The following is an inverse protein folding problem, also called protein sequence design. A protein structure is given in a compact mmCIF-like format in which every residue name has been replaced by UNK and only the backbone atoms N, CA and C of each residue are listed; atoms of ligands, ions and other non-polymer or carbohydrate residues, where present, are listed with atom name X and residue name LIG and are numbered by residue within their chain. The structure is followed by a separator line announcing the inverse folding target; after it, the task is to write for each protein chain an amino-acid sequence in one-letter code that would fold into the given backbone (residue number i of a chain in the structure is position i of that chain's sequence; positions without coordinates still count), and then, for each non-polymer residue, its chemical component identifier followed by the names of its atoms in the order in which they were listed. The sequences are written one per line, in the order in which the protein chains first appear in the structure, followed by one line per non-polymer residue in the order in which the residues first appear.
data_IF_262804894892
#
_entry.id   IF_262804894892
#
_cell.length_a   1.000
_cell.length_b   1.000
_cell.length_c   1.000
_cell.angle_alpha   90.00
_cell.angle_beta   90.00
_cell.angle_gamma   90.00
#
_symmetry.space_group_name_H-M   'P 1'
#
loop_
_entity.id
_entity.type
_entity.pdbx_description
1 polymer ?
#
# COMPACT_ATOMS: atom_id res chain seq x y z
N UNK A 1 12.33 19.78 52.45
CA UNK A 1 12.04 18.50 52.22
C UNK A 1 10.66 18.82 51.60
N UNK A 2 10.88 19.19 50.40
CA UNK A 2 10.67 18.25 49.33
C UNK A 2 10.08 16.96 49.29
N UNK A 3 9.08 16.99 47.99
CA UNK A 3 8.22 15.82 47.57
C UNK A 3 7.56 16.62 45.75
N UNK A 4 8.66 16.96 44.98
CA UNK A 4 8.00 17.45 43.71
C UNK A 4 7.20 15.87 43.44
N UNK A 5 6.41 16.16 42.66
CA UNK A 5 5.70 15.15 42.15
C UNK A 5 6.39 15.02 40.31
N UNK A 6 6.31 13.88 40.22
CA UNK A 6 7.26 13.50 38.75
C UNK A 6 5.98 14.09 38.07
N UNK A 7 6.33 15.12 37.18
CA UNK A 7 5.46 14.76 35.63
C UNK A 7 5.81 13.53 35.00
N UNK A 8 4.83 13.13 34.89
CA UNK A 8 4.83 12.03 34.18
C UNK A 8 4.55 12.77 32.51
N UNK A 9 5.88 12.66 31.89
CA UNK A 9 6.24 13.30 30.73
C UNK A 9 5.05 12.19 30.08
N UNK A 10 4.02 12.50 29.16
CA UNK A 10 3.49 11.45 28.59
C UNK A 10 4.03 11.44 27.18
N UNK A 11 4.16 10.16 26.73
CA UNK A 11 5.16 9.25 26.10
C UNK A 11 4.69 10.48 24.94
N UNK A 12 5.58 10.93 24.32
CA UNK A 12 5.71 11.48 22.66
C UNK A 12 5.28 9.93 21.45
N UNK A 13 4.33 9.64 21.81
CA UNK A 13 4.29 9.31 20.66
C UNK A 13 4.18 9.82 19.46
N UNK A 14 5.60 10.41 18.85
CA UNK A 14 5.45 10.69 17.83
C UNK A 14 5.38 9.45 16.89
N UNK A 15 4.56 8.97 16.36
CA UNK A 15 4.50 8.04 15.41
C UNK A 15 3.03 8.51 14.62
N UNK A 16 3.00 8.64 13.39
CA UNK A 16 1.66 8.52 12.01
C UNK A 16 0.86 7.41 12.28
N UNK A 17 0.96 6.67 13.49
CA UNK A 17 -0.46 5.46 13.79
C UNK A 17 -1.42 6.22 14.15
N UNK A 18 -1.41 7.54 14.77
CA UNK A 18 -2.50 7.80 15.08
C UNK A 18 -4.04 7.93 14.24
N UNK A 19 -4.02 7.81 12.79
CA UNK A 19 -5.17 7.67 12.15
C UNK A 19 -5.70 6.64 10.99
N UNK A 20 -4.25 5.98 10.95
CA UNK A 20 -4.33 4.63 10.24
C UNK A 20 -4.82 3.65 10.88
N UNK A 21 -4.03 3.28 11.64
CA UNK A 21 -4.26 2.37 12.80
C UNK A 21 -5.59 1.71 13.75
N UNK A 22 -6.43 2.62 13.39
CA UNK A 22 -7.87 2.79 13.93
C UNK A 22 -9.33 2.64 12.46
N UNK A 23 -8.38 2.62 11.25
CA UNK A 23 -9.26 1.86 10.20
C UNK A 23 -9.31 0.92 9.69
N UNK A 24 -10.46 0.02 9.03
CA UNK A 24 -10.01 -1.38 8.53
C UNK A 24 -9.10 -0.81 7.43
N UNK A 25 -8.06 -2.09 7.62
CA UNK A 25 -7.11 -2.16 7.10
C UNK A 25 -5.95 -1.28 6.95
N UNK A 26 -5.89 -0.30 8.26
CA UNK A 26 -4.64 0.48 8.37
C UNK A 26 -3.42 0.18 7.84
N UNK A 27 -3.08 -1.12 8.27
CA UNK A 27 -1.81 -1.36 8.20
C UNK A 27 -1.56 -1.81 6.78
N UNK A 28 -2.35 -2.29 6.20
CA UNK A 28 -2.29 -2.73 4.56
C UNK A 28 -2.32 -1.53 3.41
N UNK A 29 -3.19 -0.56 3.99
CA UNK A 29 -2.89 1.23 3.32
C UNK A 29 -1.59 1.40 3.69
N UNK A 30 -0.92 1.46 5.07
CA UNK A 30 0.23 1.91 5.02
C UNK A 30 1.80 1.24 4.59
N UNK A 31 1.32 -0.13 4.89
CA UNK A 31 2.45 -0.81 3.83
C UNK A 31 2.29 -0.37 1.80
N UNK A 32 1.13 -0.57 1.66
CA UNK A 32 1.03 -0.32 0.27
C UNK A 32 1.20 1.46 -0.06
N UNK A 33 1.21 2.57 0.58
CA UNK A 33 1.60 3.71 0.52
C UNK A 33 3.08 3.42 0.79
N UNK A 34 4.19 2.88 1.64
CA UNK A 34 5.42 2.63 1.35
C UNK A 34 5.88 1.94 0.03
N UNK A 35 5.13 0.70 -0.59
CA UNK A 35 5.64 0.43 -1.68
C UNK A 35 5.27 1.00 -2.70
N UNK A 36 4.25 2.18 -2.86
CA UNK A 36 4.21 3.14 -3.67
C UNK A 36 5.17 4.17 -4.20
N UNK A 37 5.36 4.57 -2.66
CA UNK A 37 6.52 5.62 -2.70
C UNK A 37 8.02 4.94 -3.34
N UNK A 38 8.49 3.66 -2.81
CA UNK A 38 9.46 3.36 -3.41
C UNK A 38 9.15 3.00 -5.03
N UNK A 39 8.15 2.66 -5.58
CA UNK A 39 7.91 2.35 -6.71
C UNK A 39 8.41 3.36 -7.71
N UNK A 40 7.55 4.82 -7.21
CA UNK A 40 7.72 5.75 -7.65
C UNK A 40 9.40 6.39 -7.49
N UNK A 41 9.73 6.09 -6.70
CA UNK A 41 11.35 6.77 -6.41
C UNK A 41 12.18 5.94 -7.60
N UNK A 42 12.24 4.56 -7.61
CA UNK A 42 12.54 3.63 -8.59
C UNK A 42 12.33 4.10 -9.83
N UNK A 43 10.82 4.53 -10.21
CA UNK A 43 10.26 4.91 -11.63
C UNK A 43 11.10 6.67 -12.24
N UNK A 44 11.41 7.05 -10.95
CA UNK A 44 12.03 8.96 -11.50
C UNK A 44 13.20 8.27 -11.10
N UNK A 45 13.73 7.60 -10.71
CA UNK A 45 15.13 7.34 -11.21
C UNK A 45 15.46 6.58 -12.16
N UNK A 46 15.02 5.65 -12.78
CA UNK A 46 15.17 4.83 -14.06
C UNK A 46 14.68 6.26 -15.33
N UNK A 47 13.59 7.07 -15.33
CA UNK A 47 13.51 8.24 -15.93
C UNK A 47 14.46 9.12 -16.38
N UNK A 48 15.00 9.48 -15.09
CA UNK A 48 16.21 10.28 -15.14
C UNK A 48 17.45 9.94 -15.95
N UNK A 49 17.80 8.54 -15.45
CA UNK A 49 18.84 7.73 -16.41
C UNK A 49 18.33 7.37 -18.24
N UNK A 50 16.43 7.28 -18.42
CA UNK A 50 16.71 7.24 -19.74
C UNK A 50 16.65 8.23 -20.20
N UNK A 51 16.58 9.78 -19.51
CA UNK A 51 16.67 10.73 -20.31
C UNK A 51 18.30 10.85 -20.25
N UNK A 52 19.30 11.11 -19.15
CA UNK A 52 20.66 11.21 -19.61
C UNK A 52 20.88 10.63 -20.78
N UNK A 53 20.67 9.16 -21.26
CA UNK A 53 20.54 8.77 -22.18
C UNK A 53 20.78 9.20 -23.68
N UNK A 54 18.91 9.91 -23.50
CA UNK A 54 18.48 10.64 -24.79
C UNK A 54 19.65 11.78 -25.14
N UNK A 55 20.34 12.19 -23.80
CA UNK A 55 21.21 13.54 -24.46
C UNK A 55 22.25 13.28 -24.75
N UNK A 56 22.63 11.78 -24.15
CA UNK A 56 24.21 11.24 -24.95
C UNK A 56 24.08 10.92 -26.28
N UNK A 57 23.02 10.20 -26.69
CA UNK A 57 22.35 10.00 -27.83
C UNK A 57 22.72 10.71 -28.68
N UNK A 58 21.72 11.37 -28.72
CA UNK A 58 21.06 13.21 -29.20
C UNK A 58 22.79 13.70 -29.66
N UNK A 59 23.75 13.63 -28.81
CA UNK A 59 25.00 14.78 -29.49
C UNK A 59 25.55 13.39 -30.61
N UNK A 60 25.32 12.39 -30.40
CA UNK A 60 25.45 11.68 -31.54
C UNK A 60 24.95 11.79 -32.97
N UNK A 61 24.13 12.23 -32.74
CA UNK A 61 22.96 12.60 -34.15
C UNK A 61 23.72 12.86 -35.09
N UNK A 62 23.94 12.72 -36.68
CA UNK A 62 24.33 13.06 -37.34
C UNK A 62 23.49 14.01 -38.45
N UNK A 63 22.23 14.19 -37.79
CA UNK A 63 21.22 15.05 -38.77
C UNK A 63 19.95 15.13 -38.10
N UNK A 64 18.70 15.69 -38.48
CA UNK A 64 17.73 15.95 -37.49
C UNK A 64 16.96 14.98 -37.60
N UNK A 65 16.96 13.86 -39.11
CA UNK A 65 15.96 13.03 -38.77
C UNK A 65 15.84 11.87 -37.65
N UNK A 66 17.45 11.60 -37.46
CA UNK A 66 18.40 10.47 -36.74
C UNK A 66 17.81 10.99 -34.90
N UNK A 67 17.86 12.65 -35.11
CA UNK A 67 17.46 12.88 -33.48
C UNK A 67 16.12 12.86 -33.50
N UNK A 68 15.13 12.80 -34.27
CA UNK A 68 13.49 12.69 -34.44
C UNK A 68 13.07 11.13 -33.96
N UNK A 69 13.94 10.49 -35.00
CA UNK A 69 13.50 8.90 -34.55
C UNK A 69 13.88 8.65 -32.87
N UNK A 70 14.89 8.88 -32.16
CA UNK A 70 15.35 8.99 -31.35
C UNK A 70 14.74 9.59 -30.23
N UNK A 71 14.15 10.62 -30.33
CA UNK A 71 12.69 11.18 -29.73
C UNK A 71 11.46 10.65 -29.35
N UNK A 72 11.53 10.14 -31.07
CA UNK A 72 9.85 8.86 -31.09
C UNK A 72 10.37 8.04 -30.45
N UNK A 73 11.36 7.36 -29.90
CA UNK A 73 11.53 5.80 -29.73
C UNK A 73 11.35 6.10 -27.92
N UNK A 74 12.09 7.50 -27.42
CA UNK A 74 12.03 7.67 -26.35
C UNK A 74 10.82 8.10 -25.72
N UNK A 75 9.48 8.68 -26.50
CA UNK A 75 8.26 9.15 -26.31
C UNK A 75 7.48 7.83 -26.24
N UNK A 76 8.01 7.12 -26.95
CA UNK A 76 7.21 5.57 -26.95
C UNK A 76 7.07 4.59 -25.46
N UNK A 77 9.03 4.76 -24.87
CA UNK A 77 9.03 4.23 -24.01
C UNK A 77 8.84 5.03 -23.31
N UNK A 78 8.85 6.03 -22.64
CA UNK A 78 8.06 6.76 -21.66
C UNK A 78 6.37 6.61 -21.73
N UNK A 79 5.53 6.67 -22.48
CA UNK A 79 4.24 6.76 -22.31
C UNK A 79 4.24 5.02 -21.65
N UNK A 80 4.73 3.83 -22.67
CA UNK A 80 4.68 2.94 -21.80
C UNK A 80 5.02 2.64 -20.22
N UNK A 81 6.02 3.16 -19.67
CA UNK A 81 6.64 2.83 -18.95
C UNK A 81 5.65 3.70 -17.31
N UNK A 82 5.43 5.17 -18.07
CA UNK A 82 4.16 5.89 -17.15
C UNK A 82 2.59 5.18 -16.93
N UNK A 83 2.97 4.43 -18.12
CA UNK A 83 1.12 3.24 -18.17
C UNK A 83 1.59 2.40 -17.12
N UNK A 84 2.82 1.80 -16.98
CA UNK A 84 2.76 0.64 -16.28
C UNK A 84 3.29 0.73 -14.65
N UNK A 85 4.03 1.54 -14.32
CA UNK A 85 4.18 1.98 -12.76
C UNK A 85 2.55 2.17 -12.57
N UNK A 86 1.73 3.32 -13.45
CA UNK A 86 0.58 4.05 -13.17
C UNK A 86 -0.64 2.58 -12.73
N UNK A 87 -0.49 1.57 -13.27
CA UNK A 87 -1.29 0.13 -13.40
C UNK A 87 -0.61 -0.69 -12.14
N UNK A 88 0.34 -0.69 -11.86
CA UNK A 88 1.11 -0.97 -10.80
C UNK A 88 0.60 -0.82 -9.47
N UNK A 89 0.87 0.46 -9.29
CA UNK A 89 0.09 1.87 -7.88
C UNK A 89 -1.33 1.38 -8.07
N UNK A 90 -2.07 1.65 -8.83
CA UNK A 90 -3.65 1.61 -9.04
C UNK A 90 -3.91 0.06 -8.48
N UNK A 91 -3.08 -0.98 -9.08
CA UNK A 91 -3.31 -2.18 -7.99
C UNK A 91 -3.15 -2.46 -6.86
N UNK A 92 -2.03 -2.34 -6.35
CA UNK A 92 -1.59 -1.72 -5.11
C UNK A 92 -2.10 -1.23 -4.08
N UNK A 93 -2.89 -0.16 -4.49
CA UNK A 93 -4.12 1.00 -3.86
C UNK A 93 -5.57 0.35 -3.76
N UNK A 94 -5.76 -0.39 -4.95
CA UNK A 94 -7.29 -1.23 -5.02
C UNK A 94 -7.23 -2.49 -3.80
N UNK A 95 -6.15 -3.14 -4.25
CA UNK A 95 -5.46 -4.41 -2.95
C UNK A 95 -5.78 -3.89 -1.80
N UNK A 96 -5.10 -2.90 -1.53
CA UNK A 96 -5.22 -2.15 -0.10
C UNK A 96 -6.64 -1.66 0.70
N UNK A 97 -7.64 -1.79 -0.14
CA UNK A 97 -8.35 -1.01 -0.15
C UNK A 97 -9.73 -1.80 -0.37
N UNK A 98 -9.57 -3.02 -0.89
CA UNK A 98 -10.42 -3.83 -0.45
C UNK A 98 -10.20 -4.88 1.40
N UNK A 99 -11.62 -4.81 2.32
CA UNK A 99 -11.33 -6.11 2.96
C UNK A 99 -11.08 -7.41 2.42
N UNK A 100 -10.70 -8.15 2.96
CA UNK A 100 -10.19 -9.12 2.64
C UNK A 100 -12.20 -9.86 3.60
N UNK A 101 -12.71 -10.01 2.78
CA UNK A 101 -13.91 -10.95 2.91
C UNK A 101 -13.17 -11.81 3.49
N UNK A 102 -13.71 -11.59 5.39
CA UNK A 102 -13.91 -12.64 6.04
C UNK A 102 -14.17 -13.86 5.13
N UNK A 103 -13.19 -15.01 4.96
CA UNK A 103 -13.76 -16.68 4.72
C UNK A 103 -14.18 -16.71 6.43
N UNK A 104 -15.28 -16.61 6.85
CA UNK A 104 -16.26 -16.77 7.81
C UNK A 104 -16.31 -18.25 7.53
N UNK A 105 -15.63 -19.56 7.86
CA UNK A 105 -16.00 -20.60 7.98
C UNK A 105 -16.91 -21.09 8.81
N UNK A 106 -17.90 -21.17 8.27
CA UNK A 106 -19.32 -21.67 8.72
C UNK A 106 -18.97 -22.46 9.90
N UNK A 107 -19.31 -21.75 10.99
CA UNK A 107 -19.67 -22.29 12.57
C UNK A 107 -20.69 -22.00 12.24
N UNK A 108 -21.68 -23.50 12.03
CA UNK A 108 -22.62 -23.53 12.12
C UNK A 108 -23.50 -23.82 13.51
N UNK A 109 -24.80 -24.03 13.94
CA UNK A 109 -24.92 -22.99 14.74
C UNK A 109 -25.35 -24.17 15.85
N UNK A 110 -25.53 -23.28 17.28
CA UNK A 110 -26.18 -24.12 18.25
C UNK A 110 -27.54 -24.77 17.93
N UNK A 111 -27.53 -25.99 18.73
CA UNK A 111 -28.96 -26.38 18.58
C UNK A 111 -29.75 -25.96 19.69
N UNK A 112 -30.91 -25.90 20.08
CA UNK A 112 -31.50 -25.01 21.06
C UNK A 112 -31.37 -25.99 22.23
N UNK A 113 -31.81 -25.20 23.39
CA UNK A 113 -32.02 -26.06 24.90
C UNK A 113 -33.19 -26.70 25.30
N UNK A 114 -33.04 -28.54 25.35
CA UNK A 114 -34.29 -29.43 25.82
C UNK A 114 -34.18 -29.82 27.44
N UNK A 115 -34.99 -28.47 27.28
CA UNK A 115 -35.24 -29.08 29.45
C UNK A 115 -36.68 -29.97 29.08
N UNK A 116 -36.44 -31.41 29.65
CA UNK A 116 -37.56 -31.73 29.44
C UNK A 116 -37.26 -33.16 30.15
N UNK A 117 -36.97 -33.05 31.67
CA UNK A 117 -36.71 -34.74 32.39
C UNK A 117 -37.22 -33.95 33.76
N UNK A 118 -38.59 -34.71 34.23
CA UNK A 118 -39.75 -35.09 35.17
C UNK A 118 -39.19 -35.11 36.45
N UNK A 119 -39.26 -34.32 37.24
CA UNK A 119 -39.78 -34.52 38.84
C UNK A 119 -40.60 -35.58 38.89
N UNK A 120 -40.41 -36.44 39.50
CA UNK A 120 -41.19 -36.93 40.91
C UNK A 120 -41.41 -38.29 41.00
N UNK A 121 -41.13 -39.08 42.38
CA UNK A 121 -40.99 -39.67 43.59
C UNK A 121 -41.16 -40.88 43.00
N UNK A 122 -39.99 -42.00 44.03
CA UNK A 122 -40.71 -42.90 44.96
C UNK A 122 -39.80 -43.73 45.52
N UNK A 123 -39.26 -43.77 46.78
CA UNK A 123 -38.85 -44.83 47.73
C UNK A 123 -38.58 -43.99 49.01
#
# INVERSE_FOLDING_TARGET
MERSTPHQAAPRTGSLDFGLAALPNGEAVARAATTMMKEGMDFISDRLRADSRLFEQACGCGNIADLAALQQQWMTEAVRAYSEVTNRMLTQALAAATPAETTEAAGEPEGPPSHAGKQAAAA
#
